data_IF_917639838213
#
_entry.id   IF_917639838213
#
_cell.length_a   1.000
_cell.length_b   1.000
_cell.length_c   1.000
_cell.angle_alpha   90.00
_cell.angle_beta   90.00
_cell.angle_gamma   90.00
#
_symmetry.space_group_name_H-M   'P 1'
#
loop_
_entity.id
_entity.type
_entity.pdbx_description
1 polymer ?
#
# COMPACT_ATOMS: atom_id res chain seq x y z
N UNK A 1 3.67 -13.27 -5.02
CA UNK A 1 4.23 -12.98 -4.49
C UNK A 1 4.66 -11.76 -4.25
N UNK A 2 4.57 -10.76 -3.41
CA UNK A 2 5.13 -9.71 -3.09
C UNK A 2 6.50 -9.35 -2.66
N UNK A 3 7.62 -9.21 -3.10
CA UNK A 3 8.91 -9.29 -2.80
C UNK A 3 9.16 -7.72 -2.19
N UNK A 4 8.83 -8.08 -1.07
CA UNK A 4 9.51 -6.34 -0.22
C UNK A 4 10.99 -6.27 -0.09
N UNK A 5 11.88 -7.35 -1.04
CA UNK A 5 13.22 -7.43 -0.39
C UNK A 5 13.79 -6.61 -1.67
N UNK A 6 12.32 -5.91 -2.59
CA UNK A 6 13.13 -4.94 -3.84
C UNK A 6 13.36 -3.92 -3.49
N UNK A 7 12.45 -3.47 -2.00
CA UNK A 7 12.23 -1.71 -1.62
C UNK A 7 13.67 -1.85 -1.48
N UNK A 8 14.72 -2.01 -0.33
CA UNK A 8 15.97 -1.67 0.31
C UNK A 8 16.75 -2.13 -1.05
N UNK A 9 16.93 -3.09 -1.54
CA UNK A 9 17.74 -3.26 -2.64
C UNK A 9 17.82 -2.30 -3.48
N UNK A 10 16.59 -2.16 -4.17
CA UNK A 10 16.58 -0.77 -5.13
C UNK A 10 16.93 0.65 -4.74
N UNK A 11 16.64 1.15 -2.72
CA UNK A 11 17.40 2.45 -2.52
C UNK A 11 18.79 1.52 -2.50
N UNK A 12 19.30 0.97 -2.06
CA UNK A 12 20.89 0.92 -2.67
C UNK A 12 21.54 1.27 -4.10
N UNK A 13 20.83 0.83 -5.35
CA UNK A 13 20.96 1.04 -6.31
C UNK A 13 20.93 2.14 -7.31
N UNK A 14 19.65 2.83 -7.24
CA UNK A 14 18.82 4.06 -7.91
C UNK A 14 18.72 5.24 -6.69
N UNK A 15 18.61 6.32 -6.74
CA UNK A 15 17.95 7.54 -6.45
C UNK A 15 16.31 7.74 -6.95
N UNK A 16 15.75 7.06 -7.57
CA UNK A 16 14.37 6.94 -7.84
C UNK A 16 13.43 6.59 -6.53
N UNK A 17 11.95 7.10 -6.72
CA UNK A 17 11.18 6.94 -5.90
C UNK A 17 10.62 5.52 -5.93
N UNK A 18 10.58 4.74 -5.11
CA UNK A 18 10.17 3.04 -5.12
C UNK A 18 8.63 3.26 -4.50
N UNK A 19 7.52 2.74 -5.35
CA UNK A 19 6.08 2.64 -5.08
C UNK A 19 5.50 1.35 -4.81
N UNK A 20 5.34 0.40 -4.05
CA UNK A 20 5.00 -0.63 -4.10
C UNK A 20 3.35 -0.70 -3.49
N UNK A 21 3.08 -1.88 -5.26
CA UNK A 21 1.52 -2.07 -5.32
C UNK A 21 1.22 -3.57 -4.59
N UNK A 22 0.61 -3.46 -3.27
CA UNK A 22 0.06 -4.34 -2.50
C UNK A 22 -1.17 -4.79 -3.28
N UNK A 23 -2.16 -4.42 -3.93
CA UNK A 23 -2.85 -4.83 -4.48
C UNK A 23 -2.65 -6.31 -5.61
N UNK A 24 -2.03 -5.68 -6.77
CA UNK A 24 -1.58 -6.78 -7.27
C UNK A 24 -0.72 -7.65 -6.94
N UNK A 25 0.34 -7.35 -5.84
CA UNK A 25 0.97 -7.47 -4.94
C UNK A 25 0.83 -8.73 -4.64
N UNK A 26 -0.41 -8.51 -3.78
CA UNK A 26 -1.18 -10.03 -3.25
C UNK A 26 -2.12 -10.49 -3.60
N UNK A 27 -3.04 -10.30 -4.72
CA UNK A 27 -3.95 -10.15 -5.15
C UNK A 27 -5.33 -10.90 -4.60
N UNK A 28 -5.29 -10.47 -3.33
CA UNK A 28 -6.17 -10.50 -2.40
C UNK A 28 -6.34 -9.18 -1.42
N UNK A 29 -7.18 -8.61 -1.21
CA UNK A 29 -7.83 -7.45 -0.98
C UNK A 29 -7.39 -7.87 0.84
N UNK A 30 -7.44 -8.65 1.13
CA UNK A 30 -7.32 -8.96 3.07
C UNK A 30 -5.79 -8.94 3.33
N UNK A 31 -4.93 -9.18 2.80
CA UNK A 31 -3.48 -8.75 2.93
C UNK A 31 -3.21 -7.36 2.07
N UNK A 32 -3.92 -6.27 2.01
CA UNK A 32 -3.47 -5.15 1.16
C UNK A 32 -2.99 -4.52 2.52
N UNK A 33 -3.55 -3.90 3.38
CA UNK A 33 -3.49 -3.64 4.46
C UNK A 33 -2.34 -3.38 5.37
N UNK A 34 -2.34 -5.27 5.45
CA UNK A 34 -0.82 -5.36 6.30
C UNK A 34 0.29 -5.36 5.44
N UNK A 35 0.28 -5.32 4.37
CA UNK A 35 1.57 -5.62 3.06
C UNK A 35 2.20 -3.94 2.91
N UNK A 36 0.74 -3.05 2.87
CA UNK A 36 0.85 -1.54 2.88
C UNK A 36 1.68 -1.05 4.09
N UNK A 37 1.26 -1.51 5.29
CA UNK A 37 2.01 -1.23 6.30
C UNK A 37 3.33 -1.51 6.34
N UNK A 38 3.60 -2.99 6.21
CA UNK A 38 5.20 -3.78 5.42
C UNK A 38 5.85 -2.73 4.66
N UNK A 39 5.13 -2.44 3.69
CA UNK A 39 6.05 -1.54 2.90
C UNK A 39 6.75 -0.48 2.84
N UNK A 40 5.88 0.34 3.85
CA UNK A 40 5.92 1.36 4.77
C UNK A 40 7.36 1.37 5.57
N UNK A 41 7.02 0.39 6.59
CA UNK A 41 7.95 0.25 6.93
C UNK A 41 9.37 -0.39 6.24
N UNK A 42 9.74 -0.88 5.26
CA UNK A 42 11.08 -1.33 4.74
C UNK A 42 11.17 -0.28 3.68
N UNK A 43 10.87 1.30 3.90
CA UNK A 43 11.23 2.19 3.29
C UNK A 43 10.59 2.63 1.39
N UNK A 44 9.28 2.19 1.38
CA UNK A 44 8.95 2.54 0.29
C UNK A 44 8.59 4.08 0.57
N UNK A 45 8.30 4.72 -0.74
CA UNK A 45 8.17 5.93 -1.06
C UNK A 45 6.57 6.45 -0.92
N UNK A 46 5.89 5.45 -1.57
CA UNK A 46 4.54 5.27 -1.95
C UNK A 46 3.94 3.86 -2.14
N UNK A 47 2.60 4.12 -2.20
CA UNK A 47 1.87 2.79 -2.17
C UNK A 47 1.16 3.05 -3.78
N UNK A 48 0.94 2.05 -4.24
CA UNK A 48 -0.61 2.21 -4.97
C UNK A 48 -1.36 0.95 -4.63
N UNK A 49 -2.81 1.68 -4.61
CA UNK A 49 -4.18 1.21 -3.23
C UNK A 49 -4.99 1.06 -4.52
N UNK A 50 -5.70 -0.06 -4.59
CA UNK A 50 -6.84 0.01 -5.62
C UNK A 50 -8.43 0.10 -4.74
N UNK A 51 -9.12 0.69 -5.41
CA UNK A 51 -10.70 1.07 -4.43
C UNK A 51 -11.56 0.94 -5.11
N UNK A 52 -12.41 0.80 -5.34
CA UNK A 52 -13.72 0.23 -5.41
C UNK A 52 -14.90 -0.05 -4.63
N UNK A 53 -16.06 0.89 -4.71
CA UNK A 53 -17.18 1.14 -3.81
C UNK A 53 -18.04 0.26 -3.71
N UNK A 54 -18.08 -0.90 -4.46
CA UNK A 54 -18.58 -2.37 -4.53
C UNK A 54 -17.86 -3.03 -5.24
N UNK A 55 -16.78 -3.63 -4.83
CA UNK A 55 -15.57 -4.43 -5.43
C UNK A 55 -16.04 -5.75 -5.94
N UNK A 56 -17.79 -6.57 -5.51
CA UNK A 56 -17.75 -7.53 -5.98
C UNK A 56 -18.73 -7.55 -7.34
N UNK A 57 -18.98 -6.06 -8.19
CA UNK A 57 -19.25 -5.10 -9.46
C UNK A 57 -18.35 -4.91 -9.82
N UNK A 58 -17.01 -4.97 -9.21
CA UNK A 58 -15.83 -4.16 -10.73
C UNK A 58 -15.56 -5.10 -11.69
N UNK A 59 -15.31 -4.76 -12.32
CA UNK A 59 -15.05 -5.00 -14.00
C UNK A 59 -14.10 -5.52 -14.28
N UNK A 60 -12.94 -5.25 -13.31
CA UNK A 60 -11.51 -5.76 -13.15
C UNK A 60 -10.95 -5.60 -11.72
N UNK A 61 -10.04 -6.80 -11.47
CA UNK A 61 -9.63 -7.01 -10.24
C UNK A 61 -10.15 -6.83 -8.59
N UNK A 62 -11.84 -7.02 -8.64
CA UNK A 62 -12.81 -6.68 -7.44
C UNK A 62 -12.05 -7.36 -6.44
N UNK A 63 -11.41 -8.59 -6.41
CA UNK A 63 -10.71 -9.70 -5.48
C UNK A 63 -9.75 -8.76 -4.77
N UNK A 64 -8.69 -7.76 -5.53
CA UNK A 64 -8.03 -6.59 -5.05
C UNK A 64 -8.43 -5.39 -4.40
N UNK A 65 -9.29 -5.16 -4.42
CA UNK A 65 -9.99 -3.56 -4.13
C UNK A 65 -10.41 -3.64 -3.09
N UNK A 66 -10.08 -2.48 -2.42
CA UNK A 66 -10.47 -2.67 -0.87
C UNK A 66 -12.09 -1.84 -1.27
N UNK A 67 -12.85 -1.30 -0.30
CA UNK A 67 -13.86 -0.65 -0.07
C UNK A 67 -13.53 0.45 0.60
N UNK A 68 -13.72 2.11 0.19
CA UNK A 68 -13.94 3.15 0.60
C UNK A 68 -13.49 3.47 2.13
N UNK A 69 -14.36 2.65 2.79
CA UNK A 69 -14.11 2.77 3.92
C UNK A 69 -12.92 2.06 5.11
N UNK A 70 -12.23 0.52 4.39
CA UNK A 70 -11.70 -0.18 4.58
C UNK A 70 -10.00 0.98 4.17
N UNK A 71 -10.41 1.12 2.85
CA UNK A 71 -9.31 2.25 2.51
C UNK A 71 -8.78 3.46 3.68
N UNK A 72 -9.99 4.17 4.02
CA UNK A 72 -10.29 5.70 4.65
C UNK A 72 -9.29 4.88 6.22
N UNK A 73 -10.04 3.86 6.70
CA UNK A 73 -8.84 2.98 8.00
C UNK A 73 -7.34 2.98 7.52
N UNK A 74 -7.17 2.11 6.91
CA UNK A 74 -5.80 1.96 5.88
C UNK A 74 -4.74 3.33 6.11
N UNK A 75 -5.79 4.22 6.00
CA UNK A 75 -5.00 5.40 6.05
C UNK A 75 -4.64 6.47 7.34
N UNK A 76 -5.58 6.46 8.43
CA UNK A 76 -5.05 6.44 9.69
C UNK A 76 -4.21 5.62 9.91
N UNK A 77 -4.26 4.48 9.93
CA UNK A 77 -3.24 3.60 10.57
C UNK A 77 -1.35 3.71 9.99
N UNK A 78 -2.18 3.71 8.49
CA UNK A 78 -0.06 4.45 7.90
C UNK A 78 0.10 5.98 8.41
N UNK A 79 -0.88 6.57 8.68
CA UNK A 79 -0.15 8.01 9.32
C UNK A 79 -0.10 7.87 10.59
N UNK A 80 -0.30 6.79 11.60
CA UNK A 80 0.00 6.36 13.13
C UNK A 80 1.69 5.79 12.79
N UNK A 81 1.63 5.11 12.05
CA UNK A 81 2.81 4.28 11.15
C UNK A 81 3.68 4.98 10.87
N UNK A 82 3.28 6.01 10.48
CA UNK A 82 4.27 6.82 9.59
C UNK A 82 4.97 7.58 10.41
N UNK A 83 3.72 8.16 11.69
CA UNK A 83 4.72 9.17 12.78
C UNK A 83 5.26 8.81 13.31
N UNK A 84 5.67 7.39 13.59
CA UNK A 84 6.33 6.60 14.61
C UNK A 84 7.49 6.44 14.24
N UNK A 85 8.02 5.95 12.67
CA UNK A 85 8.97 6.20 11.72
C UNK A 85 9.43 7.25 11.13
N UNK A 86 9.19 8.52 11.80
CA UNK A 86 9.63 9.79 11.22
C UNK A 86 9.41 9.92 9.98
N UNK A 87 8.38 9.45 9.40
CA UNK A 87 7.90 9.61 8.00
C UNK A 87 6.82 9.85 8.08
N UNK A 88 6.34 11.47 6.96
CA UNK A 88 5.44 11.80 6.33
C UNK A 88 4.76 11.24 5.64
N UNK A 89 2.85 11.27 5.96
CA UNK A 89 2.22 10.11 5.10
C UNK A 89 1.22 11.07 4.33
N UNK A 90 1.17 11.40 2.78
CA UNK A 90 -0.22 12.44 2.98
C UNK A 90 -1.55 12.34 3.09
N UNK A 91 -2.28 13.22 3.01
CA UNK A 91 -3.66 13.24 3.16
C UNK A 91 -4.36 13.20 1.88
N UNK A 92 -4.80 12.06 2.02
CA UNK A 92 -6.08 11.70 1.37
C UNK A 92 -6.92 13.13 0.92
N UNK A 93 -6.92 13.55 -0.41
CA UNK A 93 -7.82 15.01 -0.83
C UNK A 93 -9.46 14.12 -1.26
#
# INVERSE_FOLDING_TARGET
TLDLNAVPALKSRTHLPIVVDPSHGTGVWNYVAPMSKAALACGAHGLLIEVHPEPDKAFSDGGQSLKPQVFAVLMDELRSLGAALGKEVGRAI
#
